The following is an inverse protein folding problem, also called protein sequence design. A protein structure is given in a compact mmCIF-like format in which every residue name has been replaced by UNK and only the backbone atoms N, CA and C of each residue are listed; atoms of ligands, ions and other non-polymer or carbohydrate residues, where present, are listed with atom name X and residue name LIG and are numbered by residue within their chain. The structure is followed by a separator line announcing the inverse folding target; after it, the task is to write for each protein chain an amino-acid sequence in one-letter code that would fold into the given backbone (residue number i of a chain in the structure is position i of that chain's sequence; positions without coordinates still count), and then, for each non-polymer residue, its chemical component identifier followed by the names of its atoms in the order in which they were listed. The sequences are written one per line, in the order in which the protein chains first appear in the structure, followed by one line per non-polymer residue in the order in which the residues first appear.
data_IF_025298111242
#
_entry.id   IF_025298111242
#
_cell.length_a   1.000
_cell.length_b   1.000
_cell.length_c   1.000
_cell.angle_alpha   90.00
_cell.angle_beta   90.00
_cell.angle_gamma   90.00
#
_symmetry.space_group_name_H-M   'P 1'
#
loop_
_entity.id
_entity.type
_entity.pdbx_description
1 polymer ?
#
# COMPACT_ATOMS: atom_id res chain seq x y z
N UNK A 1 3.11 -4.11 -12.76
CA UNK A 1 3.37 -3.79 -14.43
C UNK A 1 4.85 -3.49 -14.72
N UNK A 2 5.20 -3.79 -15.59
CA UNK A 2 6.25 -3.34 -16.04
C UNK A 2 6.84 -1.91 -16.43
N UNK A 3 5.65 -1.40 -16.78
CA UNK A 3 5.74 0.28 -16.95
C UNK A 3 5.64 1.05 -15.65
N UNK A 4 5.42 0.64 -14.47
CA UNK A 4 5.38 0.90 -13.09
C UNK A 4 6.66 0.64 -12.72
N UNK A 5 7.64 -0.12 -13.28
CA UNK A 5 8.56 -0.67 -13.09
C UNK A 5 9.66 0.31 -13.19
N UNK A 6 9.56 0.87 -14.76
CA UNK A 6 10.47 1.87 -15.12
C UNK A 6 10.46 3.10 -14.53
N UNK A 7 8.89 3.75 -13.89
CA UNK A 7 8.92 4.99 -13.09
C UNK A 7 9.76 4.29 -12.07
N UNK A 8 9.49 3.68 -11.24
CA UNK A 8 10.14 3.41 -10.08
C UNK A 8 11.90 3.37 -10.43
N UNK A 9 12.51 3.29 -11.34
CA UNK A 9 13.87 2.90 -11.65
C UNK A 9 14.39 4.57 -11.73
N UNK A 10 13.48 5.09 -12.70
CA UNK A 10 13.64 6.86 -12.67
C UNK A 10 13.51 7.44 -11.15
N UNK A 11 12.21 7.17 -10.53
CA UNK A 11 12.26 7.61 -9.15
C UNK A 11 13.62 7.22 -8.32
N UNK A 12 14.20 5.97 -8.51
CA UNK A 12 15.60 5.45 -7.73
C UNK A 12 16.94 6.20 -8.07
N UNK A 13 16.59 6.85 -9.30
CA UNK A 13 17.96 7.81 -10.13
C UNK A 13 17.46 9.10 -9.65
N UNK A 14 16.23 9.44 -9.30
CA UNK A 14 16.47 11.13 -9.16
C UNK A 14 16.56 11.55 -7.57
N UNK A 15 16.40 13.02 -7.82
CA UNK A 15 16.98 13.89 -6.34
C UNK A 15 15.63 13.44 -5.48
N UNK A 16 14.70 12.93 -5.74
CA UNK A 16 13.42 12.48 -5.09
C UNK A 16 13.28 11.59 -4.80
N UNK A 17 14.05 10.60 -4.89
CA UNK A 17 14.51 8.91 -3.77
C UNK A 17 14.05 8.94 -2.33
N UNK A 18 14.18 10.05 -1.79
CA UNK A 18 14.65 10.02 -0.12
C UNK A 18 13.42 11.07 0.15
N UNK A 19 12.54 11.51 -0.86
CA UNK A 19 11.53 12.35 -0.68
C UNK A 19 10.30 11.37 -0.57
N UNK A 20 10.15 10.70 -1.54
CA UNK A 20 8.98 9.72 -1.97
C UNK A 20 9.25 8.26 -1.49
N UNK A 21 8.61 8.26 -0.70
CA UNK A 21 8.17 6.35 -0.02
C UNK A 21 7.21 5.61 -0.61
N UNK A 22 7.41 4.79 -1.22
CA UNK A 22 6.65 3.79 -2.04
C UNK A 22 5.71 2.79 -0.84
N UNK A 23 3.91 2.52 -1.01
CA UNK A 23 3.67 2.08 -0.08
C UNK A 23 2.50 1.16 -0.32
N UNK A 24 1.54 0.78 0.05
CA UNK A 24 0.29 0.05 -1.13
C UNK A 24 0.50 -0.78 -1.34
N UNK A 25 -0.17 -1.04 -3.06
CA UNK A 25 -0.07 -2.74 -3.68
C UNK A 25 1.04 -2.69 -4.35
N UNK A 26 2.01 -1.91 -5.01
CA UNK A 26 3.19 -2.21 -5.16
C UNK A 26 4.32 -2.47 -4.46
N UNK A 27 4.42 -2.18 -3.41
CA UNK A 27 5.58 -2.85 -2.13
C UNK A 27 4.72 -4.02 -2.14
N UNK A 28 3.74 -4.24 -1.20
CA UNK A 28 2.87 -5.53 -1.36
C UNK A 28 3.69 -6.89 -2.60
N UNK A 29 2.92 -6.48 -3.27
CA UNK A 29 3.55 -6.86 -4.98
C UNK A 29 5.05 -7.68 -4.48
N UNK A 30 5.80 -6.61 -4.73
CA UNK A 30 7.16 -6.63 -4.61
C UNK A 30 7.64 -7.43 -3.38
N UNK A 31 7.22 -7.62 -2.53
CA UNK A 31 7.30 -8.58 -0.64
C UNK A 31 7.11 -9.81 -0.97
N UNK A 32 5.78 -9.94 -1.29
CA UNK A 32 5.02 -11.39 -1.82
C UNK A 32 5.21 -12.05 -3.30
N UNK A 33 5.91 -11.30 -3.76
CA UNK A 33 5.83 -12.06 -5.45
C UNK A 33 4.49 -11.70 -6.22
N UNK A 34 4.61 -11.43 -7.27
CA UNK A 34 3.83 -10.62 -8.18
C UNK A 34 2.04 -12.11 -8.53
N UNK A 35 2.83 -13.25 -8.93
CA UNK A 35 1.94 -14.31 -8.86
C UNK A 35 1.31 -14.21 -7.86
N UNK A 36 1.31 -13.46 -5.87
CA UNK A 36 0.44 -13.59 -4.75
C UNK A 36 -0.42 -12.49 -5.29
N UNK A 37 -0.13 -11.57 -5.55
CA UNK A 37 -0.71 -10.17 -5.50
C UNK A 37 -0.02 -9.11 -6.56
N UNK A 38 -1.12 -8.82 -7.42
CA UNK A 38 -0.78 -7.88 -8.78
C UNK A 38 -1.64 -6.51 -8.60
N UNK A 39 -0.73 -5.48 -8.86
CA UNK A 39 -1.32 -3.86 -8.61
C UNK A 39 -0.48 -3.22 -10.04
N UNK A 40 -1.39 -2.16 -10.82
CA UNK A 40 -1.53 -1.39 -11.28
C UNK A 40 -1.56 0.45 -10.95
N UNK A 41 -1.63 0.59 -9.53
CA UNK A 41 -1.64 1.58 -8.83
C UNK A 41 -0.64 1.71 -8.08
N UNK A 42 -0.06 2.97 -8.56
CA UNK A 42 1.29 3.39 -7.24
C UNK A 42 0.92 4.29 -5.54
N UNK A 43 0.68 3.66 -4.79
CA UNK A 43 0.81 4.84 -3.85
C UNK A 43 1.81 5.38 -2.92
N UNK A 44 2.22 6.53 -2.98
CA UNK A 44 3.32 6.60 -1.91
C UNK A 44 3.28 7.68 -0.97
N UNK A 45 3.99 8.13 -0.19
CA UNK A 45 3.93 9.47 0.72
C UNK A 45 5.08 10.25 0.08
N UNK A 46 4.85 11.87 0.04
CA UNK A 46 5.80 12.50 0.68
C UNK A 46 6.50 12.83 2.06
N UNK A 47 7.69 13.23 2.21
CA UNK A 47 8.17 13.80 3.08
C UNK A 47 9.18 14.55 2.77
N UNK A 48 9.31 15.50 3.84
CA UNK A 48 10.72 16.25 3.68
C UNK A 48 9.97 17.92 2.95
N UNK A 49 9.12 17.86 2.70
CA UNK A 49 8.58 19.28 1.48
C UNK A 49 6.73 19.28 1.75
N UNK A 50 6.26 20.34 1.82
CA UNK A 50 4.57 20.38 1.93
C UNK A 50 4.13 19.98 0.17
N UNK A 51 3.20 19.14 0.57
CA UNK A 51 2.70 18.44 -0.85
C UNK A 51 1.35 19.54 -1.07
N UNK A 52 1.72 19.93 -2.12
CA UNK A 52 1.24 20.53 -2.99
C UNK A 52 0.36 20.24 -4.27
N UNK A 53 -0.36 20.70 -5.15
CA UNK A 53 -0.23 20.50 -6.78
C UNK A 53 1.03 20.94 -7.75
N UNK A 54 1.72 22.17 -7.15
CA UNK A 54 2.95 22.52 -7.84
C UNK A 54 4.55 22.00 -7.17
N UNK A 55 4.15 21.64 -6.05
CA UNK A 55 5.54 20.86 -5.28
C UNK A 55 5.14 19.14 -6.27
N UNK A 56 4.18 18.41 -5.98
CA UNK A 56 3.69 17.54 -7.01
C UNK A 56 4.22 17.52 -8.31
N UNK A 57 3.71 18.71 -9.41
CA UNK A 57 4.34 18.53 -10.52
C UNK A 57 5.79 18.60 -10.54
N UNK A 58 6.28 19.73 -9.64
CA UNK A 58 7.53 19.84 -9.58
C UNK A 58 8.42 18.69 -10.09
N UNK A 59 8.06 17.76 -8.72
CA UNK A 59 8.77 16.36 -8.20
C UNK A 59 8.50 15.22 -8.98
N UNK A 60 7.16 15.09 -9.70
CA UNK A 60 7.11 14.42 -10.89
C UNK A 60 7.58 14.61 -12.40
N UNK A 61 7.87 15.85 -12.61
CA UNK A 61 8.42 16.41 -13.68
C UNK A 61 10.42 16.19 -13.70
N UNK A 62 10.51 16.66 -12.51
CA UNK A 62 11.77 15.92 -12.20
C UNK A 62 12.01 14.34 -12.52
N UNK A 63 11.06 13.97 -12.07
CA UNK A 63 11.58 12.04 -11.96
C UNK A 63 10.84 11.73 -13.41
N UNK A 64 10.19 11.84 -14.17
CA UNK A 64 9.55 11.30 -15.24
C UNK A 64 11.06 11.98 -16.47
N UNK A 65 11.77 12.90 -16.34
CA UNK A 65 12.74 13.24 -17.22
C UNK A 65 14.12 12.71 -16.57
N UNK A 66 14.35 11.93 -15.48
CA UNK A 66 15.48 10.98 -15.90
C UNK A 66 15.53 9.92 -16.55
N UNK A 67 16.90 9.91 -17.35
CA UNK A 67 16.96 8.96 -17.98
C UNK A 67 17.23 7.41 -17.66
N UNK A 68 16.88 6.37 -18.14
CA UNK A 68 17.11 5.19 -17.64
C UNK A 68 17.37 4.15 -18.84
N UNK A 69 18.22 3.09 -19.01
CA UNK A 69 18.53 2.27 -19.74
C UNK A 69 17.33 1.46 -20.28
N UNK A 70 16.20 1.86 -21.01
CA UNK A 70 14.99 1.70 -21.58
C UNK A 70 14.74 2.60 -22.78
N UNK A 71 13.71 2.20 -23.85
CA UNK A 71 12.84 2.85 -24.78
C UNK A 71 11.33 3.23 -24.44
N UNK A 72 11.85 3.81 -23.06
CA UNK A 72 10.24 4.43 -22.56
C UNK A 72 10.70 5.94 -22.22
N UNK A 73 9.96 6.23 -22.53
CA UNK A 73 9.99 7.79 -22.35
C UNK A 73 8.38 8.47 -21.69
N UNK A 74 8.57 9.07 -20.56
CA UNK A 74 7.39 9.42 -19.73
C UNK A 74 7.11 11.01 -19.50
N UNK A 75 5.92 10.94 -19.33
CA UNK A 75 5.56 12.73 -19.98
C UNK A 75 4.31 12.80 -17.81
N UNK A 76 4.32 14.10 -17.59
CA UNK A 76 3.50 14.59 -16.76
C UNK A 76 2.65 15.25 -17.92
N UNK A 77 0.90 15.05 -17.29
CA UNK A 77 -0.34 15.30 -17.85
C UNK A 77 -0.50 16.14 -16.76
N UNK A 78 -1.28 15.83 -15.75
CA UNK A 78 -1.58 16.77 -14.42
C UNK A 78 -1.92 16.17 -13.31
N UNK A 79 -2.43 17.31 -12.33
CA UNK A 79 -2.79 16.73 -11.05
C UNK A 79 -4.20 16.53 -10.68
N UNK A 80 -4.48 15.89 -9.78
CA UNK A 80 -6.15 16.34 -9.06
C UNK A 80 -6.17 15.81 -7.99
N UNK A 81 -7.33 16.42 -6.81
CA UNK A 81 -7.24 16.10 -5.65
C UNK A 81 -8.03 14.70 -5.29
N UNK A 82 -7.18 13.81 -4.81
CA UNK A 82 -8.26 12.39 -4.30
C UNK A 82 -8.92 12.77 -2.97
N UNK A 83 -10.29 12.56 -3.45
CA UNK A 83 -11.38 13.21 -2.90
C UNK A 83 -11.68 11.49 -2.19
N UNK A 84 -10.78 11.50 -0.52
CA UNK A 84 -10.44 10.56 0.41
C UNK A 84 -11.64 11.42 1.33
N UNK A 85 -12.65 10.43 1.96
CA UNK A 85 -12.89 10.79 3.16
C UNK A 85 -12.90 10.60 4.34
N UNK A 86 -11.56 10.65 4.08
CA UNK A 86 -10.41 10.53 5.12
C UNK A 86 -9.55 12.17 5.20
N UNK A 87 -9.42 12.67 6.24
CA UNK A 87 -9.12 14.03 6.89
C UNK A 87 -7.48 14.43 6.48
N UNK A 88 -7.15 13.39 5.37
CA UNK A 88 -5.51 14.04 4.97
C UNK A 88 -5.60 13.92 3.36
N UNK A 89 -5.24 15.45 2.62
CA UNK A 89 -5.48 15.93 1.20
C UNK A 89 -3.78 14.49 0.90
N UNK A 90 -4.86 14.03 -0.39
CA UNK A 90 -3.60 13.53 -1.23
C UNK A 90 -4.02 14.17 -3.05
N UNK A 91 -2.71 13.26 -3.48
CA UNK A 91 -3.00 13.98 -4.97
C UNK A 91 -3.08 12.89 -5.89
N UNK A 92 -3.68 12.66 -6.80
CA UNK A 92 -3.45 11.58 -7.76
C UNK A 92 -2.72 12.37 -8.74
N UNK A 93 -1.56 11.85 -9.37
CA UNK A 93 -0.37 12.55 -10.34
C UNK A 93 -1.06 11.78 -11.34
N UNK A 94 -0.89 11.84 -12.95
CA UNK A 94 -1.35 11.72 -14.26
C UNK A 94 0.19 11.86 -15.09
N UNK A 95 0.12 10.64 -15.43
CA UNK A 95 1.36 10.48 -16.32
C UNK A 95 1.32 9.54 -17.29
N UNK A 96 1.90 10.01 -18.56
CA UNK A 96 1.94 8.74 -19.54
C UNK A 96 3.55 8.75 -19.61
N UNK A 97 3.39 6.83 -20.18
CA UNK A 97 4.62 5.87 -20.26
C UNK A 97 4.22 5.95 -21.85
N UNK A 98 5.49 6.32 -22.68
CA UNK A 98 5.78 6.72 -23.89
C UNK A 98 6.36 5.69 -24.67
N UNK A 99 6.17 4.56 -25.54
CA UNK A 99 7.13 3.63 -26.36
C UNK A 99 6.13 2.87 -27.42
N UNK A 100 6.75 3.97 -28.83
CA UNK A 100 5.69 4.32 -29.79
C UNK A 100 5.57 2.94 -30.45
N UNK A 101 4.17 2.63 -31.11
CA UNK A 101 3.46 3.81 -31.03
C UNK A 101 2.37 3.63 -29.51
N UNK A 102 3.08 3.19 -28.87
CA UNK A 102 2.21 3.09 -27.55
C UNK A 102 1.77 4.09 -26.79
N UNK A 103 1.00 4.74 -25.71
CA UNK A 103 0.39 5.81 -25.70
C UNK A 103 -0.08 5.34 -23.74
N UNK A 104 0.27 4.95 -22.62
CA UNK A 104 -0.19 4.25 -21.79
C UNK A 104 -0.01 5.03 -20.34
N UNK A 105 -1.59 5.37 -20.05
CA UNK A 105 -1.66 6.34 -19.10
C UNK A 105 -1.45 5.34 -17.76
N UNK A 106 -0.44 6.46 -16.67
CA UNK A 106 -0.34 6.02 -15.53
C UNK A 106 -1.01 7.05 -14.51
N UNK A 107 -1.16 6.56 -13.37
CA UNK A 107 -1.08 7.28 -11.91
C UNK A 107 -0.94 7.06 -10.97
N UNK A 108 -0.20 7.66 -9.90
CA UNK A 108 0.46 8.21 -8.86
C UNK A 108 -0.33 8.69 -7.91
N UNK A 109 -0.87 7.96 -7.02
CA UNK A 109 -1.68 8.48 -5.57
C UNK A 109 -0.22 9.20 -4.75
N UNK A 110 -0.24 10.06 -4.38
CA UNK A 110 0.36 10.71 -3.12
C UNK A 110 -0.01 11.45 -2.04
N UNK A 111 0.40 11.08 -1.09
CA UNK A 111 -0.34 11.79 0.20
C UNK A 111 0.54 12.15 1.37
N UNK A 112 0.46 12.96 2.02
CA UNK A 112 1.62 13.20 2.94
C UNK A 112 1.21 13.27 5.00
N UNK A 113 2.40 13.63 5.60
CA UNK A 113 1.56 12.95 6.58
C UNK A 113 1.64 11.44 7.67
N UNK A 114 1.90 11.02 6.88
CA UNK A 114 1.37 9.81 7.59
C UNK A 114 2.64 8.94 8.10
N UNK A 115 1.75 8.23 9.02
CA UNK A 115 2.68 7.84 10.90
C UNK A 115 3.38 6.69 10.25
N UNK A 116 4.78 6.83 9.65
CA UNK A 116 5.91 5.63 9.31
C UNK A 116 6.57 4.90 10.60
N UNK A 117 6.10 3.79 10.86
CA UNK A 117 6.76 3.12 12.32
C UNK A 117 8.01 2.30 12.36
N UNK A 118 8.89 2.20 12.48
CA UNK A 118 9.67 3.48 13.42
C UNK A 118 10.11 4.44 12.15
N UNK A 119 10.41 4.43 11.44
CA UNK A 119 11.20 5.35 9.79
C UNK A 119 10.65 5.05 8.83
N UNK A 120 10.51 5.38 7.58
CA UNK A 120 10.67 4.74 6.33
C UNK A 120 12.35 4.11 5.97
N UNK A 121 11.97 3.39 5.34
CA UNK A 121 13.11 1.86 5.03
C UNK A 121 13.82 1.97 3.94
N UNK A 122 15.27 2.17 3.51
CA UNK A 122 15.90 1.52 2.18
C UNK A 122 14.98 0.61 1.98
N UNK A 123 14.41 -0.03 1.17
CA UNK A 123 14.43 -0.94 0.92
C UNK A 123 14.73 -1.32 -1.31
N UNK A 124 15.10 -2.74 -1.10
CA UNK A 124 15.87 -3.26 -1.86
C UNK A 124 14.98 -3.95 -2.91
N UNK A 125 14.03 -2.98 -4.19
CA UNK A 125 13.02 -3.81 -5.06
C UNK A 125 13.86 -4.03 -6.04
N UNK A 126 13.54 -5.89 -6.33
CA UNK A 126 14.06 -6.68 -7.44
C UNK A 126 13.33 -6.52 -8.54
N UNK A 127 13.95 -5.94 -9.49
CA UNK A 127 13.17 -6.40 -10.91
C UNK A 127 12.96 -7.63 -11.30
N UNK A 128 11.57 -7.18 -11.88
CA UNK A 128 10.63 -8.12 -12.31
C UNK A 128 10.82 -8.62 -13.80
N UNK A 129 11.56 -7.25 -14.43
CA UNK A 129 11.69 -7.57 -15.76
C UNK A 129 12.99 -6.94 -16.43
N UNK A 130 14.18 -7.02 -15.42
CA UNK A 130 15.51 -6.76 -15.68
C UNK A 130 16.34 -7.68 -14.89
N UNK A 131 17.56 -7.75 -15.05
CA UNK A 131 18.61 -7.94 -14.06
C UNK A 131 18.75 -6.90 -12.92
N UNK A 132 19.02 -7.51 -11.77
CA UNK A 132 19.12 -6.82 -10.79
C UNK A 132 18.27 -5.79 -9.76
N UNK A 133 18.56 -5.07 -9.06
CA UNK A 133 17.41 -4.25 -8.04
C UNK A 133 17.68 -3.07 -7.98
N UNK A 134 16.82 -2.06 -7.44
CA UNK A 134 16.64 -0.76 -7.64
C UNK A 134 16.48 -0.51 -6.02
N UNK A 135 16.95 0.38 -5.50
CA UNK A 135 17.19 1.18 -4.17
C UNK A 135 15.81 2.63 -4.36
N UNK A 136 15.30 2.08 -2.79
CA UNK A 136 13.95 2.82 -2.84
C UNK A 136 13.46 2.85 -1.50
N UNK A 137 12.90 4.24 -1.02
CA UNK A 137 12.41 4.43 0.47
C UNK A 137 11.15 3.87 0.11
N UNK A 138 10.82 3.35 1.31
CA UNK A 138 9.41 2.19 1.67
C UNK A 138 8.73 2.01 3.07
N UNK A 139 7.40 1.98 3.29
CA UNK A 139 7.07 1.64 4.54
C UNK A 139 7.51 0.27 5.33
N UNK A 140 8.41 0.00 6.22
CA UNK A 140 8.05 -1.01 6.89
C UNK A 140 7.02 -1.82 6.60
N UNK A 141 7.21 -3.04 6.75
CA UNK A 141 6.23 -4.49 6.63
C UNK A 141 4.86 -3.75 7.74
N UNK A 142 5.72 -4.34 8.92
CA UNK A 142 4.87 -3.66 10.45
C UNK A 142 3.76 -2.38 10.04
N UNK A 143 4.36 -1.26 9.41
CA UNK A 143 3.48 0.05 8.95
C UNK A 143 2.56 -0.35 8.25
N UNK A 144 2.58 -1.43 6.92
CA UNK A 144 1.56 -1.64 6.22
C UNK A 144 0.53 -2.41 6.46
N UNK A 145 1.16 -3.40 7.55
CA UNK A 145 0.07 -4.35 7.97
C UNK A 145 -0.65 -3.59 9.09
N UNK A 146 -0.11 -2.56 9.76
CA UNK A 146 -1.19 -1.45 10.49
C UNK A 146 -2.21 -0.96 10.52
N UNK A 147 -1.51 -0.27 8.70
CA UNK A 147 -2.59 1.22 8.25
C UNK A 147 -4.22 -0.09 7.75
N UNK A 148 -3.56 -1.35 7.51
CA UNK A 148 -4.43 -2.31 6.91
C UNK A 148 -5.61 -2.93 8.20
N UNK A 149 -4.84 -3.51 9.18
CA UNK A 149 -5.93 -3.99 10.35
C UNK A 149 -6.61 -2.72 10.70
N UNK A 150 -5.82 -1.68 10.83
CA UNK A 150 -6.75 -0.46 11.35
C UNK A 150 -7.97 0.06 10.40
N UNK A 151 -7.46 -0.45 8.96
CA UNK A 151 -8.41 0.35 7.74
C UNK A 151 -9.71 -1.05 8.04
N UNK A 152 -9.33 -1.95 8.36
CA UNK A 152 -10.48 -3.43 7.69
C UNK A 152 -11.38 -3.48 9.20
N UNK A 153 -10.62 -2.73 10.91
CA UNK A 153 -11.51 -3.19 11.76
C UNK A 153 -12.54 -1.80 11.82
N UNK A 154 -11.68 -0.65 11.87
CA UNK A 154 -12.50 1.02 11.60
C UNK A 154 -14.09 1.04 10.95
N UNK A 155 -13.95 0.25 9.97
CA UNK A 155 -14.25 0.41 8.66
C UNK A 155 -15.65 -1.26 8.83
N UNK A 156 -15.41 -1.99 9.41
CA UNK A 156 -16.04 -3.31 9.78
C UNK A 156 -17.22 -3.59 8.59
N UNK A 157 -18.18 -3.78 8.58
CA UNK A 157 -19.13 -4.34 7.69
C UNK A 157 -19.08 -3.01 6.58
N UNK A 158 -19.18 -2.25 6.85
CA UNK A 158 -19.06 -1.17 5.73
C UNK A 158 -17.77 -1.05 5.06
N UNK A 159 -16.71 -1.79 4.78
CA UNK A 159 -16.04 -1.83 4.13
C UNK A 159 -15.92 -2.43 2.58
N UNK A 160 -15.14 -1.39 1.81
CA UNK A 160 -15.38 -1.67 0.45
C UNK A 160 -14.33 -2.29 -0.17
N UNK A 161 -13.05 -2.56 0.61
CA UNK A 161 -11.89 -2.43 -0.04
C UNK A 161 -11.53 -4.71 0.52
N UNK A 162 -11.85 -5.69 0.07
CA UNK A 162 -11.95 -7.02 -0.05
C UNK A 162 -10.41 -7.30 0.18
N UNK A 163 -9.32 -6.54 -0.64
CA UNK A 163 -8.22 -6.74 -0.83
C UNK A 163 -7.67 -6.57 0.14
N UNK A 164 -8.02 -5.61 1.13
CA UNK A 164 -7.16 -5.46 2.42
C UNK A 164 -7.04 -6.59 3.42
N UNK A 165 -8.41 -7.37 3.61
CA UNK A 165 -8.30 -8.44 3.99
C UNK A 165 -7.31 -9.79 3.57
N UNK A 166 -7.08 -9.92 1.98
CA UNK A 166 -6.43 -10.47 1.69
C UNK A 166 -4.91 -10.00 1.82
N UNK A 167 -4.54 -8.89 1.72
CA UNK A 167 -3.55 -8.28 2.02
C UNK A 167 -3.20 -8.67 3.45
N UNK A 168 -3.39 -8.57 4.56
CA UNK A 168 -3.43 -8.75 5.45
C UNK A 168 -3.01 -10.59 6.08
N UNK A 169 -3.95 -11.32 5.63
CA UNK A 169 -3.66 -12.92 5.63
C UNK A 169 -2.56 -13.21 4.57
N UNK A 170 -2.20 -12.32 3.58
CA UNK A 170 -1.39 -12.52 2.75
C UNK A 170 0.29 -13.28 3.37
N UNK A 171 0.41 -11.04 4.03
CA UNK A 171 1.61 -10.75 4.41
C UNK A 171 1.88 -11.60 6.14
N UNK A 172 0.81 -11.32 6.69
CA UNK A 172 1.06 -12.48 8.15
C UNK A 172 1.20 -13.77 8.00
N UNK A 173 0.91 -14.44 6.44
CA UNK A 173 1.49 -16.09 6.41
C UNK A 173 2.80 -15.90 6.16
N UNK A 174 3.27 -15.53 4.37
CA UNK A 174 4.26 -15.28 3.93
C UNK A 174 5.38 -14.83 4.48
N UNK A 175 5.12 -13.53 5.20
CA UNK A 175 6.43 -12.60 6.01
C UNK A 175 6.29 -12.95 7.22
N UNK A 176 5.51 -13.98 7.91
CA UNK A 176 5.73 -14.40 9.29
C UNK A 176 7.16 -14.08 9.96
N UNK A 177 7.68 -14.51 9.71
CA UNK A 177 9.46 -14.42 10.56
C UNK A 177 10.20 -13.24 10.18
N UNK A 178 9.50 -12.12 9.00
CA UNK A 178 9.84 -11.09 8.90
C UNK A 178 9.49 -9.96 9.82
N UNK A 179 8.27 -9.68 10.49
CA UNK A 179 7.36 -8.99 11.22
C UNK A 179 8.78 -9.09 12.31
N UNK A 180 8.81 -8.05 12.93
CA UNK A 180 9.02 -7.47 14.64
C UNK A 180 7.66 -7.29 14.99
N UNK A 181 7.60 -7.86 16.32
CA UNK A 181 5.48 -7.74 16.80
C UNK A 181 5.68 -6.76 17.85
N UNK A 182 6.67 -6.12 18.12
CA UNK A 182 6.97 -4.85 19.29
C UNK A 182 7.08 -3.32 18.10
N UNK A 183 7.80 -3.74 17.21
CA UNK A 183 7.49 -2.44 15.76
C UNK A 183 5.70 -2.60 15.31
N UNK A 184 5.60 -3.52 14.95
CA UNK A 184 3.75 -3.55 14.90
C UNK A 184 2.66 -3.35 15.46
N UNK A 185 3.15 -3.55 16.85
CA UNK A 185 2.08 -2.53 18.38
C UNK A 185 2.26 -1.11 17.89
N UNK A 186 3.45 -0.63 17.90
CA UNK A 186 3.71 0.43 17.94
C UNK A 186 3.10 1.07 16.94
N UNK A 187 3.40 0.65 15.36
CA UNK A 187 2.97 1.13 14.19
C UNK A 187 1.21 1.19 14.35
N UNK A 188 0.47 0.27 14.74
CA UNK A 188 -1.07 -0.24 15.00
C UNK A 188 -1.37 1.21 15.97
N UNK A 189 -0.57 1.58 17.05
CA UNK A 189 -1.05 2.41 18.40
C UNK A 189 -0.75 3.85 17.54
N UNK A 190 0.09 3.76 17.05
CA UNK A 190 0.42 4.97 16.11
C UNK A 190 -0.34 5.63 15.07
N UNK A 191 -0.82 5.09 14.06
CA UNK A 191 -2.02 4.66 13.12
C UNK A 191 -3.47 4.70 13.83
N UNK A 192 -3.87 4.38 14.43
CA UNK A 192 -4.85 4.14 15.54
C UNK A 192 -4.95 5.99 16.42
N UNK A 193 -4.02 6.32 16.41
CA UNK A 193 -3.93 7.48 17.24
C UNK A 193 -4.20 8.75 15.83
N UNK A 194 -3.56 8.67 15.08
CA UNK A 194 -3.42 9.33 14.13
C UNK A 194 -5.15 9.64 13.17
N UNK A 195 -5.55 8.33 13.09
CA UNK A 195 -6.95 8.19 12.92
C UNK A 195 -7.86 8.38 13.60
N UNK A 196 -8.04 8.10 14.83
CA UNK A 196 -8.82 8.48 16.01
C UNK A 196 -9.52 7.26 16.12
N UNK A 197 -8.95 6.34 15.70
CA UNK A 197 -9.84 5.02 15.92
C UNK A 197 -9.46 4.24 16.73
N UNK A 198 -8.81 4.49 17.96
CA UNK A 198 -8.60 3.80 18.92
C UNK A 198 -9.60 2.68 20.03
N UNK A 199 -10.75 3.50 19.59
CA UNK A 199 -12.21 2.97 20.46
C UNK A 199 -12.42 1.54 19.26
N UNK A 200 -12.46 1.83 18.36
CA UNK A 200 -12.90 0.56 17.11
C UNK A 200 -11.78 -0.68 17.40
N UNK A 201 -10.49 -0.04 17.29
CA UNK A 201 -9.51 -1.32 17.39
C UNK A 201 -9.76 -1.92 19.03
N UNK A 202 -10.23 -1.59 19.87
CA UNK A 202 -10.40 -2.16 20.93
C UNK A 202 -11.56 -3.22 21.01
N UNK A 203 -12.57 -2.87 20.15
CA UNK A 203 -13.47 -3.98 19.67
C UNK A 203 -13.14 -4.56 18.46
N UNK A 204 -12.01 -4.81 18.15
CA UNK A 204 -11.48 -5.93 17.09
C UNK A 204 -11.95 -7.25 16.85
N UNK A 205 -12.41 -7.83 17.88
CA UNK A 205 -12.94 -9.41 17.82
C UNK A 205 -14.36 -9.21 17.47
N UNK A 206 -15.22 -8.52 18.52
CA UNK A 206 -16.64 -8.32 17.61
C UNK A 206 -16.89 -8.16 16.22
N UNK A 207 -15.82 -7.11 16.19
CA UNK A 207 -16.28 -6.45 14.25
C UNK A 207 -15.69 -7.62 13.51
N UNK A 208 -14.49 -8.31 13.53
CA UNK A 208 -14.00 -9.15 12.84
C UNK A 208 -14.75 -10.32 12.73
N UNK A 209 -15.64 -10.74 13.32
CA UNK A 209 -17.09 -11.74 13.83
C UNK A 209 -18.03 -11.08 12.63
N UNK A 210 -18.36 -10.16 13.18
CA UNK A 210 -19.47 -9.43 12.31
C UNK A 210 -19.20 -9.51 10.63
N UNK A 211 -18.18 -9.11 10.35
CA UNK A 211 -17.34 -8.84 8.96
C UNK A 211 -17.80 -10.55 8.61
N UNK A 212 -17.11 -11.57 9.11
CA UNK A 212 -17.21 -12.35 8.75
C UNK A 212 -17.87 -13.70 8.58
N UNK A 213 -19.14 -12.98 8.96
CA UNK A 213 -20.88 -13.36 9.03
C UNK A 213 -21.55 -12.79 8.10
N UNK A 214 -21.28 -11.33 7.53
CA UNK A 214 -21.71 -10.54 6.83
C UNK A 214 -22.16 -11.09 5.82
N UNK A 215 -23.67 -10.88 5.04
CA UNK A 215 -24.14 -11.51 3.76
C UNK A 215 -23.26 -10.81 2.57
N UNK A 216 -23.37 -9.07 2.82
CA UNK A 216 -22.58 -8.71 2.25
C UNK A 216 -21.35 -8.38 2.16
N UNK A 217 -20.70 -8.74 2.65
CA UNK A 217 -19.05 -8.63 2.85
C UNK A 217 -18.97 -10.40 1.98
N UNK A 218 -19.40 -11.61 2.59
CA UNK A 218 -19.13 -12.66 1.85
C UNK A 218 -19.22 -12.39 0.17
N UNK A 219 -20.24 -11.67 -0.19
CA UNK A 219 -21.02 -11.16 -1.33
C UNK A 219 -19.63 -10.48 -1.96
N UNK A 220 -19.46 -9.30 -1.18
CA UNK A 220 -17.97 -8.22 -2.33
C UNK A 220 -16.78 -9.91 -2.25
N UNK A 221 -15.93 -10.67 -0.74
CA UNK A 221 -15.33 -11.18 -1.19
C UNK A 221 -15.34 -12.25 -1.86
N UNK A 222 -16.41 -13.08 -2.38
CA UNK A 222 -16.70 -14.08 -3.35
C UNK A 222 -16.69 -13.49 -5.04
N UNK A 223 -16.74 -11.74 -5.21
CA UNK A 223 -17.00 -11.29 -6.38
C UNK A 223 -15.38 -10.73 -6.38
N UNK A 224 -14.39 -10.73 -5.61
CA UNK A 224 -13.01 -10.48 -5.74
C UNK A 224 -12.16 -11.25 -5.71
N UNK A 225 -12.79 -12.36 -5.44
CA UNK A 225 -11.92 -13.98 -5.41
C UNK A 225 -12.03 -14.53 -6.97
N UNK A 226 -13.32 -14.39 -7.47
CA UNK A 226 -13.46 -14.94 -8.93
C UNK A 226 -12.55 -14.11 -10.14
N UNK A 227 -12.14 -12.50 -9.51
CA UNK A 227 -11.72 -11.65 -9.92
C UNK A 227 -10.11 -11.36 -10.31
N UNK A 228 -9.65 -12.19 -9.39
CA UNK A 228 -8.28 -12.39 -8.84
C UNK A 228 -7.52 -13.81 -8.25
N UNK A 229 -7.23 -14.40 -9.65
CA UNK A 229 -7.10 -16.15 -9.03
C UNK A 229 -5.90 -16.03 -8.15
N UNK A 230 -5.32 -15.33 -8.20
CA UNK A 230 -4.43 -15.74 -6.46
C UNK A 230 -4.99 -15.49 -5.20
N UNK A 231 -6.49 -15.21 -5.09
CA UNK A 231 -7.06 -15.21 -4.06
C UNK A 231 -8.12 -16.59 -3.96
N UNK A 232 -8.37 -17.31 -5.08
CA UNK A 232 -8.75 -18.59 -5.18
C UNK A 232 -8.70 -19.60 -4.27
N UNK A 233 -9.60 -20.18 -3.58
CA UNK A 233 -9.50 -20.94 -2.56
C UNK A 233 -9.53 -20.17 -0.73
N UNK A 234 -9.47 -18.83 -0.88
CA UNK A 234 -9.37 -18.49 0.26
C UNK A 234 -10.51 -18.24 1.10
N UNK A 235 -10.79 -18.24 2.13
CA UNK A 235 -12.29 -17.65 2.60
C UNK A 235 -12.25 -16.24 3.05
N UNK A 236 -13.10 -15.68 3.51
CA UNK A 236 -13.36 -14.31 4.16
C UNK A 236 -13.12 -14.62 5.73
N UNK A 237 -13.45 -15.41 5.92
CA UNK A 237 -13.15 -16.33 7.46
C UNK A 237 -11.98 -16.54 7.85
N UNK A 238 -11.33 -17.14 6.88
CA UNK A 238 -9.40 -17.13 6.70
C UNK A 238 -8.77 -15.81 7.41
N UNK A 239 -9.04 -14.66 6.65
CA UNK A 239 -8.59 -13.69 6.68
C UNK A 239 -8.67 -13.43 7.80
N UNK A 240 -10.26 -13.31 8.12
CA UNK A 240 -10.33 -12.56 9.57
C UNK A 240 -9.81 -12.82 10.65
N UNK A 241 -9.84 -14.29 10.80
CA UNK A 241 -8.92 -15.39 11.51
C UNK A 241 -7.71 -14.97 11.61
N UNK A 242 -6.50 -14.97 10.33
CA UNK A 242 -5.42 -14.37 10.66
C UNK A 242 -5.47 -12.98 11.24
N UNK A 243 -6.53 -12.47 11.00
CA UNK A 243 -5.98 -10.92 11.73
C UNK A 243 -6.44 -11.20 12.70
N UNK A 244 -7.36 -11.70 13.69
CA UNK A 244 -7.79 -12.07 15.01
C UNK A 244 -6.64 -12.61 15.42
N UNK A 245 -5.93 -13.71 15.20
CA UNK A 245 -4.71 -14.15 15.37
C UNK A 245 -3.26 -13.36 16.09
N UNK A 246 -3.29 -12.40 14.84
CA UNK A 246 -2.45 -11.15 15.54
C UNK A 246 -2.68 -10.41 16.43
N UNK A 247 -3.69 -9.51 15.87
CA UNK A 247 -4.64 -8.68 17.06
C UNK A 247 -4.59 -9.06 18.53
N UNK A 248 -4.64 -10.55 18.76
CA UNK A 248 -4.74 -11.02 19.99
C UNK A 248 -3.57 -10.90 20.77
N UNK A 249 -2.20 -11.54 20.13
CA UNK A 249 -1.16 -11.32 20.60
C UNK A 249 -0.44 -9.66 20.24
N UNK A 250 -0.68 -9.01 19.87
CA UNK A 250 -0.68 -7.74 19.90
C UNK A 250 -1.43 -6.59 20.77
N UNK A 251 -2.26 -7.22 21.49
CA UNK A 251 -3.12 -6.45 23.01
C UNK A 251 -3.29 -7.73 24.22
N UNK A 252 -2.73 -9.03 23.91
CA UNK A 252 -2.35 -9.62 25.37
C UNK A 252 -1.21 -9.48 26.44
N UNK A 253 -0.26 -8.17 26.39
CA UNK A 253 0.49 -8.11 26.95
C UNK A 253 0.27 -6.98 27.96
N UNK A 254 -0.81 -7.10 28.83
CA UNK A 254 -1.33 -6.35 29.58
C UNK A 254 -2.01 -7.03 30.80
N UNK A 255 -1.67 -8.52 30.76
CA UNK A 255 -1.47 -8.98 32.37
C UNK A 255 -0.59 -8.82 32.52
#
# INVERSE_FOLDING_TARGET
SYLLERLLERLSKSAWKDNVVIKGGVLISSLVGVSSRTTMDLDATIRGFALTHESAENAFRDIVAVQADDDWTFEFDRTEDIRETDDYPGIRVHLKGNYAPMAIPLTVDVTTGDRITPNAVEYTYPLLFGEGDISLMAYPIETVIAEKIETVVSRGVANTRPRDFYDIHLLLTVKKNDIDMGTLRDALASTCEKRNSQVAITRWAEILDDVAGDAAMLAQWAKYARRNPYAKGIALQDCCETAKVILAKLTDIHN
#
